data_IF_317494205431
#
_entry.id   IF_317494205431
#
_cell.length_a   1.000
_cell.length_b   1.000
_cell.length_c   1.000
_cell.angle_alpha   90.00
_cell.angle_beta   90.00
_cell.angle_gamma   90.00
#
_symmetry.space_group_name_H-M   'P 1'
#
loop_
_entity.id
_entity.type
_entity.pdbx_description
1 polymer ?
#
# COMPACT_ATOMS: atom_id res chain seq x y z
N UNK A 1 21.35 -22.87 84.11
CA UNK A 1 22.21 -23.28 83.27
C UNK A 1 22.09 -22.59 81.54
N UNK A 2 22.99 -22.10 81.51
CA UNK A 2 23.08 -21.33 79.72
C UNK A 2 21.51 -20.88 79.06
N UNK A 3 21.74 -19.71 78.68
CA UNK A 3 23.00 -18.87 78.29
C UNK A 3 23.32 -18.56 76.85
N UNK A 4 22.93 -17.78 75.97
CA UNK A 4 24.14 -17.68 74.83
C UNK A 4 23.04 -16.43 74.17
N UNK A 5 23.99 -15.47 73.61
CA UNK A 5 23.79 -14.36 73.26
C UNK A 5 24.63 -13.77 71.43
N UNK A 6 23.57 -12.94 70.82
CA UNK A 6 23.62 -12.19 70.27
C UNK A 6 24.55 -12.57 68.42
N UNK A 7 23.93 -11.87 67.80
CA UNK A 7 24.55 -10.94 66.40
C UNK A 7 23.40 -11.16 65.43
N UNK A 8 23.36 -10.39 64.51
CA UNK A 8 23.45 -8.89 64.28
C UNK A 8 23.00 -9.21 62.98
N UNK A 9 22.48 -8.03 62.28
CA UNK A 9 21.87 -7.56 60.71
C UNK A 9 21.24 -6.78 60.14
N UNK A 10 21.86 -6.06 59.34
CA UNK A 10 21.06 -4.28 59.26
C UNK A 10 19.83 -4.60 58.60
N UNK A 11 18.60 -3.47 58.34
CA UNK A 11 18.10 -3.34 57.16
C UNK A 11 18.13 -3.28 55.42
N UNK A 12 16.98 -3.51 54.98
CA UNK A 12 16.90 -3.18 53.67
C UNK A 12 15.66 -2.67 53.32
N UNK A 13 14.70 -1.36 53.45
CA UNK A 13 13.19 -0.83 53.39
C UNK A 13 13.50 -0.69 51.87
N UNK A 14 12.52 -1.68 51.39
CA UNK A 14 12.64 -1.29 49.66
C UNK A 14 11.57 -0.09 49.56
N UNK A 15 11.83 0.73 48.46
CA UNK A 15 10.99 2.00 48.33
C UNK A 15 9.38 1.32 47.06
N UNK A 16 8.75 1.94 47.39
CA UNK A 16 7.44 1.37 46.35
C UNK A 16 8.18 2.26 44.90
N UNK A 17 7.71 1.28 43.81
CA UNK A 17 7.71 1.43 42.46
C UNK A 17 6.70 2.64 42.25
N UNK A 18 7.18 3.66 41.26
CA UNK A 18 6.52 4.80 40.67
C UNK A 18 6.35 4.37 39.49
N UNK A 19 4.63 4.17 39.63
CA UNK A 19 3.34 3.87 38.37
C UNK A 19 3.63 5.18 37.36
N UNK A 20 4.64 4.81 36.55
CA UNK A 20 4.45 5.42 35.51
C UNK A 20 3.06 5.65 34.33
N UNK A 21 2.40 6.42 34.44
CA UNK A 21 0.97 6.87 33.80
C UNK A 21 1.89 6.94 32.27
N UNK A 22 1.22 5.91 31.67
CA UNK A 22 1.29 5.78 29.97
C UNK A 22 -0.13 6.75 29.61
N UNK A 23 0.16 7.83 28.93
CA UNK A 23 -0.98 8.61 28.26
C UNK A 23 -1.26 6.86 26.83
N UNK A 24 -2.60 6.70 27.37
CA UNK A 24 -3.16 6.68 26.17
C UNK A 24 -3.39 7.34 25.09
N UNK A 25 -2.79 6.96 24.00
CA UNK A 25 -3.76 7.92 22.65
C UNK A 25 -4.93 7.40 22.38
N UNK A 26 -5.74 8.49 21.91
CA UNK A 26 -7.00 7.60 21.74
C UNK A 26 -7.46 7.34 20.45
N UNK A 27 -7.74 6.24 20.05
CA UNK A 27 -7.97 5.62 18.95
C UNK A 27 -9.29 6.37 17.81
N UNK A 28 -8.74 6.26 16.80
CA UNK A 28 -10.16 6.96 15.90
C UNK A 28 -10.01 5.59 15.08
N UNK A 29 -11.09 4.98 14.96
CA UNK A 29 -11.62 3.76 13.67
C UNK A 29 -11.34 4.24 12.63
N UNK A 30 -10.42 3.35 11.72
CA UNK A 30 -10.76 3.55 10.53
C UNK A 30 -12.03 4.16 9.44
N UNK A 31 -12.20 4.71 8.92
CA UNK A 31 -13.06 5.30 8.25
C UNK A 31 -13.50 4.56 7.00
N UNK A 32 -14.69 3.20 6.92
CA UNK A 32 -14.70 2.29 5.49
C UNK A 32 -15.28 3.78 4.65
N UNK A 33 -15.34 4.50 3.89
CA UNK A 33 -16.46 5.03 2.71
C UNK A 33 -17.01 4.31 1.90
N UNK A 34 -18.07 3.28 2.41
CA UNK A 34 -19.18 2.98 1.29
C UNK A 34 -19.57 3.97 0.79
N UNK A 35 -19.80 3.83 -0.57
CA UNK A 35 -20.38 5.62 -1.43
C UNK A 35 -22.12 5.56 -1.09
N UNK A 36 -22.26 6.15 -0.41
CA UNK A 36 -24.10 6.65 0.54
C UNK A 36 -23.50 7.34 0.73
N UNK A 37 -23.59 8.58 -0.46
CA UNK A 37 -24.34 9.91 -0.76
C UNK A 37 -23.51 10.60 -1.94
N UNK A 38 -24.61 11.27 -2.35
CA UNK A 38 -24.12 11.65 -3.90
C UNK A 38 -23.09 12.36 -3.55
N UNK A 39 -21.80 12.38 -4.04
CA UNK A 39 -20.31 12.71 -3.84
C UNK A 39 -20.57 14.65 -4.21
N UNK A 40 -20.31 14.98 -2.95
CA UNK A 40 -20.20 16.14 -2.83
C UNK A 40 -19.03 16.73 -3.67
N UNK A 41 -18.96 17.16 -4.58
CA UNK A 41 -17.43 17.42 -5.51
C UNK A 41 -16.60 18.37 -4.95
N UNK A 42 -15.95 18.19 -4.00
CA UNK A 42 -14.64 19.04 -3.94
C UNK A 42 -14.23 19.72 -4.77
N UNK A 43 -14.28 20.99 -5.51
CA UNK A 43 -13.75 21.74 -6.61
C UNK A 43 -11.97 21.22 -5.94
N UNK A 44 -11.42 20.10 -7.06
CA UNK A 44 -10.06 20.32 -6.98
C UNK A 44 -9.73 21.12 -7.84
N UNK A 45 -8.29 21.00 -7.49
CA UNK A 45 -7.35 22.53 -8.19
C UNK A 45 -7.57 21.87 -9.86
N UNK A 46 -7.52 22.91 -11.05
CA UNK A 46 -7.85 22.34 -12.13
C UNK A 46 -7.16 21.34 -12.46
N UNK A 47 -8.13 20.21 -13.21
CA UNK A 47 -7.52 18.86 -13.66
C UNK A 47 -7.16 17.94 -12.44
N UNK A 48 -7.60 17.77 -11.33
CA UNK A 48 -7.22 16.79 -10.16
C UNK A 48 -8.86 16.66 -9.77
N UNK A 49 -8.86 15.48 -8.85
CA UNK A 49 -10.62 14.58 -8.48
C UNK A 49 -10.33 13.76 -7.16
N UNK A 50 -10.66 13.86 -6.32
CA UNK A 50 -11.01 13.23 -4.78
C UNK A 50 -11.06 11.66 -5.15
N UNK A 51 -10.29 11.04 -4.79
CA UNK A 51 -10.10 9.54 -4.56
C UNK A 51 -11.48 9.01 -3.75
N UNK A 52 -12.71 9.47 -3.71
CA UNK A 52 -13.72 9.07 -2.92
C UNK A 52 -13.77 9.85 -1.88
N UNK A 53 -14.17 9.36 -0.53
CA UNK A 53 -13.82 10.03 0.97
C UNK A 53 -12.51 10.03 1.18
N UNK A 54 -11.52 10.07 0.68
CA UNK A 54 -10.24 9.77 1.30
C UNK A 54 -9.43 10.98 1.50
N UNK A 55 -9.43 12.45 0.59
CA UNK A 55 -9.17 13.70 0.45
C UNK A 55 -8.06 13.55 -0.35
N UNK A 56 -7.82 11.95 -0.59
CA UNK A 56 -6.60 12.17 -1.68
C UNK A 56 -6.77 12.67 -3.04
N UNK A 57 -6.24 13.59 -3.86
CA UNK A 57 -6.16 14.37 -4.86
C UNK A 57 -5.48 13.47 -6.13
N UNK A 58 -5.82 13.00 -7.17
CA UNK A 58 -5.26 12.26 -8.51
C UNK A 58 -5.64 13.19 -9.86
N UNK A 59 -5.46 12.85 -10.75
CA UNK A 59 -5.72 13.38 -12.23
C UNK A 59 -6.74 12.82 -12.54
N UNK A 60 -7.28 13.25 -12.98
CA UNK A 60 -8.92 12.82 -13.49
C UNK A 60 -8.61 11.52 -14.69
N UNK A 61 -7.30 11.43 -15.42
CA UNK A 61 -7.50 10.09 -16.14
C UNK A 61 -6.13 9.56 -15.27
N UNK A 62 -5.70 8.52 -15.60
CA UNK A 62 -4.96 7.58 -15.27
C UNK A 62 -4.78 6.64 -15.93
N UNK A 63 -3.12 5.94 -15.76
CA UNK A 63 -2.77 5.17 -16.77
C UNK A 63 -2.50 4.06 -15.86
N UNK A 64 -3.55 2.63 -16.62
CA UNK A 64 -3.28 1.44 -16.88
C UNK A 64 -2.19 0.65 -16.96
N UNK A 65 -1.00 0.09 -15.96
CA UNK A 65 0.27 -0.62 -16.41
C UNK A 65 -0.06 -1.80 -16.23
N UNK A 66 -1.06 -2.75 -16.77
CA UNK A 66 -1.20 -4.18 -17.09
C UNK A 66 -0.23 -4.70 -17.75
N UNK A 67 -0.35 -3.97 -18.72
CA UNK A 67 0.41 -4.33 -20.52
C UNK A 67 1.80 -4.20 -20.40
N UNK A 68 2.36 -3.35 -18.97
CA UNK A 68 3.69 -3.03 -19.16
C UNK A 68 4.48 -4.13 -18.61
N UNK A 69 5.41 -5.30 -18.99
CA UNK A 69 5.65 -6.19 -18.24
C UNK A 69 5.48 -7.59 -18.50
N UNK A 70 4.01 -7.45 -19.26
CA UNK A 70 3.05 -8.81 -19.14
C UNK A 70 3.77 -9.35 -20.33
N UNK A 71 3.85 -10.72 -20.78
CA UNK A 71 3.78 -11.74 -21.81
C UNK A 71 2.58 -12.69 -21.90
N UNK A 72 1.45 -12.05 -21.21
CA UNK A 72 0.12 -13.37 -21.03
C UNK A 72 -0.79 -12.93 -21.73
N UNK A 73 -1.13 -11.16 -21.79
CA UNK A 73 -2.39 -11.32 -22.18
C UNK A 73 -2.14 -10.24 -23.43
N UNK A 74 -1.34 -9.75 -23.04
CA UNK A 74 -0.91 -8.24 -24.35
C UNK A 74 -0.14 -7.92 -24.81
N UNK A 75 1.23 -9.01 -24.99
CA UNK A 75 2.56 -9.00 -25.27
C UNK A 75 2.62 -10.36 -26.35
N UNK A 76 2.21 -11.13 -26.55
CA UNK A 76 2.25 -12.07 -27.56
C UNK A 76 3.15 -13.26 -27.03
N UNK A 77 3.05 -13.52 -25.63
CA UNK A 77 4.40 -14.28 -24.95
C UNK A 77 5.72 -13.96 -24.96
N UNK A 78 5.62 -12.41 -25.71
CA UNK A 78 7.28 -11.59 -25.81
C UNK A 78 7.59 -10.39 -25.18
N UNK A 79 7.96 -9.92 -23.98
CA UNK A 79 8.39 -8.79 -23.39
C UNK A 79 9.86 -8.48 -24.06
N UNK A 80 10.35 -7.76 -25.07
CA UNK A 80 11.46 -6.95 -25.68
C UNK A 80 12.28 -5.52 -25.51
N UNK A 81 13.14 -5.44 -25.54
CA UNK A 81 13.33 -3.91 -25.46
C UNK A 81 13.01 -3.02 -26.14
N UNK A 82 12.00 -3.44 -27.29
CA UNK A 82 11.33 -2.61 -28.55
C UNK A 82 9.77 -2.43 -27.65
N UNK A 83 9.54 -3.06 -26.73
CA UNK A 83 8.39 -2.95 -25.89
C UNK A 83 8.64 -2.52 -24.77
N UNK A 84 9.61 -2.43 -23.94
CA UNK A 84 9.99 -1.99 -23.03
C UNK A 84 10.04 -0.50 -22.96
N UNK A 85 10.49 0.14 -24.25
CA UNK A 85 10.87 1.49 -24.72
C UNK A 85 9.98 1.90 -24.98
N UNK A 86 8.67 1.15 -25.26
CA UNK A 86 7.46 1.76 -25.68
C UNK A 86 6.75 2.20 -24.54
N UNK A 87 6.62 1.09 -23.22
CA UNK A 87 5.98 1.45 -22.09
C UNK A 87 7.18 2.63 -21.31
N UNK A 88 8.12 2.65 -21.64
CA UNK A 88 9.20 3.88 -21.03
C UNK A 88 8.54 5.22 -21.77
N UNK A 89 8.33 5.25 -23.30
CA UNK A 89 7.79 6.52 -23.61
C UNK A 89 6.47 6.58 -23.71
N UNK A 90 5.64 5.78 -23.26
CA UNK A 90 4.00 5.85 -22.38
C UNK A 90 4.29 6.76 -21.21
N UNK A 91 4.76 6.17 -20.33
CA UNK A 91 5.21 6.54 -18.92
C UNK A 91 6.00 8.23 -19.14
N UNK A 92 6.63 8.43 -20.50
CA UNK A 92 7.25 9.99 -20.21
C UNK A 92 6.14 10.67 -20.89
N UNK A 93 5.74 10.47 -21.88
CA UNK A 93 4.33 11.08 -22.13
C UNK A 93 3.38 11.57 -21.45
N UNK A 94 2.85 10.51 -20.64
CA UNK A 94 1.83 10.49 -19.40
C UNK A 94 2.17 11.81 -18.35
N UNK A 95 3.35 11.92 -18.10
CA UNK A 95 3.99 12.67 -17.14
C UNK A 95 4.14 14.09 -17.87
N UNK A 96 4.37 14.22 -19.07
CA UNK A 96 5.13 14.86 -19.85
C UNK A 96 3.09 15.79 -20.31
N UNK A 97 2.85 15.31 -20.55
CA UNK A 97 1.02 15.86 -20.49
C UNK A 97 0.21 15.79 -19.23
N UNK A 98 1.06 15.81 -17.95
CA UNK A 98 0.43 15.76 -16.38
C UNK A 98 -0.32 14.52 -16.37
N UNK A 99 -0.59 13.60 -16.18
CA UNK A 99 -1.44 12.63 -16.09
C UNK A 99 -0.50 12.28 -15.29
N UNK A 100 -0.46 11.87 -13.59
CA UNK A 100 0.31 11.41 -12.79
C UNK A 100 -0.58 9.98 -12.16
N UNK A 101 -1.32 9.79 -11.86
CA UNK A 101 -1.93 8.88 -11.31
C UNK A 101 -1.72 7.47 -12.44
N UNK A 102 -1.16 6.48 -11.40
CA UNK A 102 -0.60 5.07 -12.30
C UNK A 102 -1.27 4.24 -11.77
N UNK A 103 -2.33 3.11 -11.90
CA UNK A 103 -2.67 1.68 -11.55
C UNK A 103 -2.07 0.63 -11.83
N UNK A 104 -1.33 -0.25 -11.36
CA UNK A 104 -0.77 -1.54 -11.21
C UNK A 104 -0.93 -2.01 -10.16
N UNK A 105 -0.87 -3.38 -10.15
CA UNK A 105 -1.08 -4.78 -8.84
C UNK A 105 0.43 -5.77 -9.26
N UNK A 106 0.46 -6.34 -7.95
CA UNK A 106 1.66 -7.25 -7.51
C UNK A 106 1.61 -8.37 -8.52
N UNK A 107 0.12 -8.66 -8.88
CA UNK A 107 0.12 -10.04 -10.53
C UNK A 107 0.38 -9.44 -11.66
N UNK A 108 0.74 -8.30 -12.23
CA UNK A 108 0.89 -7.71 -13.17
C UNK A 108 2.46 -8.12 -13.56
N UNK A 109 2.03 -9.48 -14.94
CA UNK A 109 4.29 -9.79 -15.20
C UNK A 109 4.61 -10.32 -14.35
N UNK A 110 3.75 -10.63 -13.04
CA UNK A 110 4.68 -11.60 -11.91
C UNK A 110 4.58 -13.59 -12.29
N UNK A 111 5.54 -13.95 -11.94
CA UNK A 111 5.84 -15.29 -12.14
C UNK A 111 5.79 -15.84 -13.19
N UNK A 112 5.62 -15.42 -14.65
CA UNK A 112 5.57 -15.43 -16.04
C UNK A 112 7.07 -15.83 -16.19
N UNK A 113 7.21 -16.71 -17.39
CA UNK A 113 8.45 -16.92 -18.05
C UNK A 113 8.40 -15.91 -18.94
N UNK A 114 9.75 -14.83 -19.07
CA UNK A 114 10.12 -13.75 -19.69
C UNK A 114 9.87 -12.48 -19.52
N UNK A 115 8.24 -12.60 -18.52
CA UNK A 115 7.54 -11.20 -17.74
C UNK A 115 8.28 -10.46 -16.72
N UNK A 116 8.43 -8.91 -17.09
CA UNK A 116 8.75 -8.30 -15.65
C UNK A 116 7.79 -7.84 -14.72
N UNK A 117 7.75 -8.23 -13.80
CA UNK A 117 6.86 -7.10 -12.98
C UNK A 117 6.90 -5.86 -13.06
N UNK A 118 4.87 -5.28 -13.41
CA UNK A 118 4.78 -3.99 -13.43
C UNK A 118 4.95 -2.91 -12.56
N UNK A 119 5.36 -3.52 -11.71
CA UNK A 119 5.77 -2.58 -9.96
C UNK A 119 6.87 -2.18 -10.26
N UNK A 120 8.05 -3.10 -10.49
CA UNK A 120 8.65 -2.83 -10.78
C UNK A 120 9.81 -2.10 -11.63
N UNK A 121 8.49 -2.13 -13.25
CA UNK A 121 8.99 -1.27 -14.26
C UNK A 121 8.28 0.16 -13.77
N UNK A 122 7.53 0.13 -13.10
CA UNK A 122 6.68 1.71 -12.68
C UNK A 122 7.76 2.28 -11.72
N UNK A 123 7.89 1.49 -10.69
CA UNK A 123 9.25 1.82 -9.64
C UNK A 123 10.64 2.60 -10.81
N UNK A 124 11.05 1.75 -11.22
CA UNK A 124 12.27 2.47 -12.37
C UNK A 124 11.96 3.36 -12.88
N UNK A 125 10.78 3.43 -14.13
CA UNK A 125 10.45 4.40 -14.45
C UNK A 125 10.53 6.22 -13.69
N UNK A 126 9.70 5.93 -12.77
CA UNK A 126 9.52 7.16 -11.78
C UNK A 126 11.25 7.47 -11.80
N UNK A 127 11.89 6.05 -10.54
CA UNK A 127 13.67 7.23 -10.28
C UNK A 127 13.84 7.07 -11.35
N UNK A 128 14.22 6.69 -12.55
CA UNK A 128 14.54 7.75 -13.81
C UNK A 128 14.21 8.77 -14.43
N UNK A 129 12.59 9.41 -14.42
CA UNK A 129 12.26 10.40 -14.62
C UNK A 129 12.75 11.44 -13.20
N UNK A 130 12.89 10.82 -12.02
CA UNK A 130 13.24 11.84 -10.64
C UNK A 130 14.63 12.33 -10.77
N UNK A 131 15.60 11.47 -11.77
CA UNK A 131 16.78 11.75 -11.68
C UNK A 131 16.75 12.89 -13.18
N UNK A 132 15.93 13.34 -13.54
CA UNK A 132 16.06 14.41 -14.53
C UNK A 132 14.89 15.78 -14.01
N UNK A 133 14.27 15.21 -13.53
CA UNK A 133 13.16 16.45 -12.51
C UNK A 133 12.14 16.03 -11.49
N UNK A 134 12.10 16.92 -10.46
CA UNK A 134 10.53 16.25 -9.28
C UNK A 134 9.51 16.01 -9.86
N UNK A 135 9.27 14.97 -9.83
CA UNK A 135 7.64 14.76 -10.45
C UNK A 135 7.19 14.05 -9.40
N UNK A 136 5.81 14.27 -8.82
CA UNK A 136 4.77 13.71 -8.35
C UNK A 136 3.70 12.51 -8.80
N UNK A 137 4.12 11.75 -8.46
CA UNK A 137 3.14 10.39 -9.09
C UNK A 137 2.49 9.67 -8.00
N UNK A 138 1.11 9.83 -8.26
CA UNK A 138 0.24 8.91 -7.35
C UNK A 138 0.28 7.43 -7.64
N UNK A 139 0.05 6.56 -7.01
CA UNK A 139 0.17 5.32 -7.11
C UNK A 139 -0.94 4.47 -6.49
N UNK A 140 -1.86 3.76 -7.30
CA UNK A 140 -2.95 2.47 -6.94
C UNK A 140 -2.21 1.31 -7.12
N UNK A 141 -2.05 0.41 -6.38
CA UNK A 141 -1.18 -1.19 -6.69
C UNK A 141 -2.64 -2.03 -5.55
N UNK A 142 -2.65 -3.12 -5.77
CA UNK A 142 -3.44 -4.25 -5.59
C UNK A 142 -2.86 -5.23 -4.85
N UNK A 143 -3.69 -6.03 -3.78
CA UNK A 143 -3.21 -7.08 -2.75
C UNK A 143 -3.93 -8.21 -3.66
N UNK A 144 -3.17 -9.43 -4.25
CA UNK A 144 -4.30 -10.64 -5.08
C UNK A 144 -4.28 -11.74 -3.44
N UNK A 145 -5.53 -11.67 -3.29
CA UNK A 145 -5.56 -12.87 -2.12
C UNK A 145 -5.69 -14.44 -2.91
N UNK A 146 -4.44 -14.55 -2.70
CA UNK A 146 -4.22 -16.25 -3.13
C UNK A 146 -4.83 -17.18 -1.94
N UNK A 147 -4.83 -18.57 -2.37
CA UNK A 147 -5.00 -19.82 -1.64
C UNK A 147 -4.56 -20.09 -0.10
N UNK A 148 -2.84 -19.69 -0.13
CA UNK A 148 -2.35 -19.35 0.42
C UNK A 148 -1.89 -18.68 1.77
N UNK A 149 -2.37 -17.20 0.92
CA UNK A 149 -2.49 -15.98 1.77
C UNK A 149 -3.33 -15.83 3.17
N UNK A 150 -3.34 -16.13 4.32
CA UNK A 150 -4.34 -16.42 4.80
C UNK A 150 -4.22 -14.97 6.08
N UNK A 151 -5.13 -14.05 6.48
CA UNK A 151 -5.52 -13.20 7.21
C UNK A 151 -4.60 -11.83 7.13
N UNK A 152 -4.54 -11.06 8.22
CA UNK A 152 -3.79 -9.30 8.31
C UNK A 152 -2.36 -9.62 7.65
N UNK A 153 -1.73 -10.16 8.21
CA UNK A 153 -0.31 -10.45 8.19
C UNK A 153 -0.09 -10.84 6.56
N UNK A 154 -0.42 -11.61 6.01
CA UNK A 154 -0.53 -11.23 4.50
C UNK A 154 -0.12 -10.49 3.76
N UNK A 155 -1.69 -9.60 3.93
CA UNK A 155 -1.65 -8.12 3.34
C UNK A 155 -0.57 -7.08 3.33
N UNK A 156 -0.11 -7.33 5.20
CA UNK A 156 1.09 -6.00 5.04
C UNK A 156 2.72 -6.68 4.60
N UNK A 157 2.78 -7.96 4.42
CA UNK A 157 3.29 -8.49 3.66
C UNK A 157 3.55 -8.48 2.38
N UNK A 158 2.78 -8.50 1.61
CA UNK A 158 2.31 -8.12 0.18
C UNK A 158 2.37 -7.09 0.07
N UNK A 159 2.00 -5.81 0.99
CA UNK A 159 2.11 -4.84 0.75
C UNK A 159 3.56 -3.99 0.94
N UNK A 160 4.46 -4.61 1.70
CA UNK A 160 5.70 -4.52 1.59
C UNK A 160 6.72 -4.71 0.46
N UNK A 161 6.24 -6.00 0.50
CA UNK A 161 7.25 -6.35 -1.13
C UNK A 161 6.72 -5.83 -2.33
N UNK A 162 5.57 -4.62 -2.26
CA UNK A 162 4.90 -3.91 -3.81
C UNK A 162 5.82 -2.60 -3.13
N UNK A 163 6.33 -1.93 -2.43
CA UNK A 163 6.57 -1.22 -2.06
C UNK A 163 8.15 -0.79 -1.97
N UNK A 164 8.93 -2.39 -1.94
CA UNK A 164 10.16 -2.32 -2.15
C UNK A 164 10.34 -2.42 -3.94
N UNK A 165 9.48 -3.20 -4.60
CA UNK A 165 9.36 -3.39 -6.10
C UNK A 165 9.22 -1.84 -6.30
N UNK A 166 7.95 -1.08 -6.26
CA UNK A 166 7.99 0.14 -7.01
C UNK A 166 9.09 1.37 -6.21
N UNK A 167 10.08 0.60 -5.20
CA UNK A 167 11.13 1.72 -4.24
C UNK A 167 10.43 3.18 -3.66
N UNK A 168 9.31 3.01 -3.14
CA UNK A 168 8.68 4.18 -2.44
C UNK A 168 8.63 3.55 -1.15
N UNK A 169 8.00 4.64 -0.45
CA UNK A 169 7.38 4.17 1.25
C UNK A 169 6.09 3.99 1.44
N UNK A 170 5.57 4.69 0.38
CA UNK A 170 4.18 4.43 0.53
C UNK A 170 4.15 4.64 -0.84
N UNK A 171 2.30 4.21 -0.47
CA UNK A 171 1.41 4.47 -2.24
C UNK A 171 -0.10 4.99 -1.74
N UNK A 172 -0.70 6.07 -2.47
CA UNK A 172 -2.31 6.79 -2.59
C UNK A 172 -3.31 5.57 -2.25
N UNK A 173 -3.25 4.33 -3.07
CA UNK A 173 -4.37 3.66 -3.15
C UNK A 173 -3.96 2.57 -2.72
N UNK A 174 -4.51 1.02 -1.96
CA UNK A 174 -3.84 0.30 -2.02
C UNK A 174 -5.31 -0.67 -1.88
N UNK A 175 -5.22 -1.61 -2.77
CA UNK A 175 -6.86 -2.57 -3.73
C UNK A 175 -6.69 -3.69 -2.95
N UNK A 176 -7.57 -4.68 -2.49
CA UNK A 176 -8.12 -6.05 -2.62
C UNK A 176 -8.62 -6.31 -4.20
N UNK A 177 -7.81 -7.26 -4.62
CA UNK A 177 -7.75 -7.59 -6.53
C UNK A 177 -9.28 -7.71 -6.64
N UNK A 178 -9.26 -8.91 -5.67
CA UNK A 178 -10.48 -9.81 -5.91
C UNK A 178 -10.75 -10.10 -5.12
N UNK A 179 -12.29 -10.89 -4.57
CA UNK A 179 -12.54 -11.00 -3.07
C UNK A 179 -12.39 -12.75 -3.03
N UNK A 180 -11.67 -12.38 -1.65
CA UNK A 180 -10.77 -14.19 -1.49
C UNK A 180 -12.36 -14.92 -1.08
N UNK A 181 -11.73 -16.57 -1.26
CA UNK A 181 -12.24 -17.24 -1.37
C UNK A 181 -13.18 -17.58 -0.24
N UNK A 182 -11.78 -17.16 1.23
CA UNK A 182 -12.36 -17.74 2.64
C UNK A 182 -12.62 -16.70 3.01
N UNK A 183 -12.81 -15.82 3.00
CA UNK A 183 -13.93 -14.68 3.47
C UNK A 183 -12.75 -13.41 3.46
N UNK A 184 -13.10 -12.03 3.99
CA UNK A 184 -12.51 -11.46 3.72
C UNK A 184 -12.08 -10.57 5.02
N UNK A 185 -12.53 -10.73 6.25
CA UNK A 185 -12.34 -10.20 7.73
C UNK A 185 -11.23 -9.97 7.67
N UNK A 186 -10.19 -11.12 7.59
CA UNK A 186 -8.74 -10.65 8.04
C UNK A 186 -8.01 -9.83 7.28
N UNK A 187 -8.46 -9.84 5.71
CA UNK A 187 -7.47 -8.98 4.46
C UNK A 187 -8.09 -7.58 4.78
N UNK A 188 -9.21 -7.58 5.63
CA UNK A 188 -9.44 -5.76 5.86
C UNK A 188 -9.39 -5.54 6.98
N UNK A 189 -8.48 -5.88 8.24
CA UNK A 189 -8.36 -5.67 9.23
C UNK A 189 -6.74 -5.34 8.74
N UNK A 190 -5.85 -6.50 7.73
CA UNK A 190 -4.83 -6.04 7.22
C UNK A 190 -4.89 -4.83 6.32
N UNK A 191 -5.82 -4.51 5.60
CA UNK A 191 -5.97 -2.96 4.93
C UNK A 191 -6.07 -1.94 6.19
N UNK A 192 -6.58 -1.98 7.22
CA UNK A 192 -6.92 -0.86 8.24
C UNK A 192 -4.88 -1.06 9.04
N UNK A 193 -4.85 -1.95 9.13
CA UNK A 193 -3.13 -2.13 9.92
C UNK A 193 -2.01 -1.23 8.79
N UNK A 194 -2.42 -1.34 7.30
CA UNK A 194 -1.48 -0.97 6.46
C UNK A 194 -2.11 0.76 6.72
N UNK A 195 -3.12 1.29 6.39
CA UNK A 195 -3.48 2.45 7.01
C UNK A 195 -2.37 2.90 8.46
N UNK A 196 -2.99 3.02 9.58
CA UNK A 196 -1.98 2.69 10.59
C UNK A 196 -0.90 2.84 10.37
N UNK A 197 -0.21 2.33 9.82
CA UNK A 197 1.13 1.78 9.36
C UNK A 197 1.97 3.14 8.92
N UNK A 198 1.09 3.73 7.96
CA UNK A 198 1.52 4.69 7.19
C UNK A 198 1.92 4.18 5.92
N UNK A 199 2.02 2.80 5.46
CA UNK A 199 2.37 2.18 3.97
C UNK A 199 1.19 2.56 3.48
N UNK A 200 -0.16 2.87 3.62
CA UNK A 200 -0.51 3.58 2.37
C UNK A 200 -1.56 4.39 2.96
N UNK A 201 -2.35 5.32 2.17
CA UNK A 201 -3.00 6.35 2.28
C UNK A 201 -4.39 6.02 1.93
N UNK A 202 -5.01 5.77 1.28
CA UNK A 202 -6.42 5.16 1.46
C UNK A 202 -6.40 4.01 0.73
N UNK A 203 -7.18 2.38 1.20
CA UNK A 203 -7.72 1.16 0.70
C UNK A 203 -8.96 1.26 -0.23
N UNK A 204 -9.01 0.16 -0.74
CA UNK A 204 -10.38 0.14 -1.75
C UNK A 204 -10.58 -1.11 -2.05
N UNK A 205 -11.49 -1.89 -2.59
CA UNK A 205 -11.78 -3.07 -3.47
C UNK A 205 -12.02 -2.95 -4.72
N UNK A 206 -11.85 -4.04 -5.47
CA UNK A 206 -11.76 -4.26 -6.80
C UNK A 206 -12.66 -5.34 -7.09
N UNK A 207 -13.50 -5.68 -8.21
CA UNK A 207 -14.36 -6.81 -8.28
C UNK A 207 -15.31 -7.46 -7.27
N UNK A 208 -15.65 -6.58 -6.61
CA UNK A 208 -16.93 -6.82 -5.41
C UNK A 208 -17.99 -6.47 -6.05
N UNK A 209 -19.02 -7.09 -5.48
CA UNK A 209 -20.35 -6.48 -6.18
C UNK A 209 -21.00 -5.69 -5.08
N UNK A 210 -21.70 -4.83 -5.55
CA UNK A 210 -22.33 -3.55 -4.62
C UNK A 210 -23.28 -3.91 -3.37
N UNK A 211 -23.70 -3.67 -2.51
CA UNK A 211 -24.55 -4.13 -1.35
C UNK A 211 -26.08 -3.44 -1.78
#
# INVERSE_FOLDING_TARGET
MMGLQVAGGAGCVLPPLLALRGRRRAFRPPRAVASDAAAATAKGEDGKVSLGGSGIAVTKLGIGAWSWGDTTYWNEFQWDDRKLKAAKGAFDASIDCGITFFDTAEVYGAGVSGAINSESLLGRFIKERQQKEQVEVAIATKFAALPWRLGRGSVISALKASLDRLGVSSVELYQLHWPGIWGNEGYLDGLGDAVEQGLVKAVGVSNYSGC
#
